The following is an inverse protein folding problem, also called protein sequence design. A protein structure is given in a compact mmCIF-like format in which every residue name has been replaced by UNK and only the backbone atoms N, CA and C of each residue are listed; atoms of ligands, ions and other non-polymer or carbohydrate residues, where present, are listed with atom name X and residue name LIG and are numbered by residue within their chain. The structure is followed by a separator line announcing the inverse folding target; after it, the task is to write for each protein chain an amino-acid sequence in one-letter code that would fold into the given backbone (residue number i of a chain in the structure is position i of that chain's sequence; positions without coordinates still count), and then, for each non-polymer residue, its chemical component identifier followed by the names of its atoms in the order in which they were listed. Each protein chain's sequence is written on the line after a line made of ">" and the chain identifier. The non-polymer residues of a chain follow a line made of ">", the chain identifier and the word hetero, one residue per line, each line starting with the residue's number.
data_IF_447713967141
#
_entry.id   IF_447713967141
#
_cell.length_a   1.000
_cell.length_b   1.000
_cell.length_c   1.000
_cell.angle_alpha   90.00
_cell.angle_beta   90.00
_cell.angle_gamma   90.00
#
_symmetry.space_group_name_H-M   'P 1'
#
loop_
_entity.id
_entity.type
_entity.pdbx_description
1 polymer ?
#
# COMPACT_ATOMS: atom_id res chain seq x y z
N UNK A 1 14.40 -2.11 -7.37
CA UNK A 1 12.81 -2.62 -7.46
C UNK A 1 11.93 -3.42 -6.40
N UNK A 2 10.79 -3.15 -6.09
CA UNK A 2 9.84 -3.73 -5.16
C UNK A 2 10.16 -5.42 -5.76
N UNK A 3 10.02 -6.30 -4.76
CA UNK A 3 10.39 -8.12 -4.59
C UNK A 3 8.93 -7.96 -5.46
N UNK A 4 7.66 -6.94 -5.72
CA UNK A 4 6.55 -7.57 -6.19
C UNK A 4 6.20 -7.73 -7.55
N UNK A 5 7.57 -6.72 -8.26
CA UNK A 5 7.36 -5.99 -9.79
C UNK A 5 7.85 -7.00 -10.63
N UNK A 6 8.43 -8.32 -10.42
CA UNK A 6 8.60 -9.37 -11.28
C UNK A 6 7.15 -9.86 -11.65
N UNK A 7 6.65 -9.67 -10.56
CA UNK A 7 5.17 -10.49 -10.94
C UNK A 7 4.48 -9.78 -11.64
N UNK A 8 4.19 -8.48 -11.09
CA UNK A 8 3.18 -7.48 -12.45
C UNK A 8 4.17 -7.41 -13.53
N UNK A 9 4.91 -7.58 -13.63
CA UNK A 9 5.86 -7.51 -15.21
C UNK A 9 5.05 -8.80 -16.02
N UNK A 10 5.42 -10.15 -15.22
CA UNK A 10 4.89 -11.37 -15.83
C UNK A 10 3.36 -11.53 -15.99
N UNK A 11 2.76 -10.67 -15.22
CA UNK A 11 1.46 -10.75 -15.40
C UNK A 11 0.77 -9.82 -16.25
N UNK A 12 1.76 -8.25 -16.91
CA UNK A 12 1.67 -7.78 -17.84
C UNK A 12 2.07 -8.34 -19.12
N UNK A 13 3.08 -9.27 -19.38
CA UNK A 13 3.31 -9.80 -20.53
C UNK A 13 2.19 -11.44 -20.71
N UNK A 14 1.82 -11.77 -19.41
CA UNK A 14 0.70 -12.78 -19.70
C UNK A 14 -0.36 -12.39 -20.37
N UNK A 15 -1.05 -11.05 -19.81
CA UNK A 15 -2.61 -10.80 -20.20
C UNK A 15 -2.24 -10.02 -20.96
N UNK A 16 -1.63 -8.97 -21.55
CA UNK A 16 -1.43 -8.58 -22.54
C UNK A 16 -1.06 -9.20 -23.99
N UNK A 17 -2.04 -9.36 -24.63
CA UNK A 17 -1.76 -10.23 -26.18
C UNK A 17 -1.56 -9.18 -27.20
N UNK A 18 -2.18 -7.72 -27.15
CA UNK A 18 -1.81 -6.76 -27.44
C UNK A 18 -1.62 -5.57 -27.37
N UNK A 19 -0.31 -5.17 -27.27
CA UNK A 19 -0.05 -3.43 -26.55
C UNK A 19 -0.26 -2.56 -27.69
N UNK A 20 -1.63 -1.58 -27.51
CA UNK A 20 -1.65 -0.79 -27.90
C UNK A 20 -1.02 0.26 -27.83
N UNK A 21 -0.06 0.66 -28.33
CA UNK A 21 0.90 1.33 -28.64
C UNK A 21 0.67 1.51 -29.83
N UNK A 22 0.82 3.20 -30.74
CA UNK A 22 1.22 3.88 -31.93
C UNK A 22 2.16 2.87 -32.63
N UNK A 23 2.14 2.68 -34.01
CA UNK A 23 3.17 2.42 -35.08
C UNK A 23 4.21 3.43 -35.53
N UNK A 24 3.33 4.68 -35.60
CA UNK A 24 4.25 5.99 -35.64
C UNK A 24 5.25 6.52 -34.82
N UNK A 25 5.86 7.63 -35.52
CA UNK A 25 6.87 7.60 -34.43
C UNK A 25 6.84 8.22 -33.43
N UNK A 26 6.15 8.60 -31.75
CA UNK A 26 5.86 9.08 -30.96
C UNK A 26 7.37 8.97 -29.61
N UNK A 27 7.16 10.17 -29.24
CA UNK A 27 8.39 10.39 -28.10
C UNK A 27 8.08 9.38 -26.56
N UNK A 28 9.07 9.53 -25.73
CA UNK A 28 9.08 8.19 -24.72
C UNK A 28 7.55 8.60 -24.11
N UNK A 29 7.55 10.28 -23.80
CA UNK A 29 6.52 11.01 -22.70
C UNK A 29 5.26 10.52 -23.33
N UNK A 30 4.68 10.22 -24.70
CA UNK A 30 3.99 10.26 -25.24
C UNK A 30 3.48 8.54 -24.97
N UNK A 31 4.34 7.82 -24.61
CA UNK A 31 4.02 6.25 -24.81
C UNK A 31 4.18 5.30 -23.15
N UNK A 32 5.43 5.83 -22.69
CA UNK A 32 4.99 5.25 -21.01
C UNK A 32 3.76 5.95 -20.42
N UNK A 33 2.59 6.94 -20.31
CA UNK A 33 1.98 6.78 -19.84
C UNK A 33 0.51 5.70 -20.24
N UNK A 34 1.05 5.46 -21.94
CA UNK A 34 -0.01 4.25 -22.23
C UNK A 34 0.52 2.79 -21.53
N UNK A 35 1.79 3.03 -21.60
CA UNK A 35 2.10 1.67 -20.72
C UNK A 35 1.91 1.39 -19.48
N UNK A 36 2.06 2.69 -18.77
CA UNK A 36 1.48 3.02 -17.14
C UNK A 36 0.02 2.72 -17.19
N UNK A 37 -0.79 2.88 -17.71
CA UNK A 37 -2.76 2.59 -18.16
C UNK A 37 -2.45 1.39 -18.22
N UNK A 38 -2.15 0.77 -19.01
CA UNK A 38 -2.60 -0.84 -19.34
C UNK A 38 -1.67 -1.49 -18.08
N UNK A 39 -1.02 -1.21 -17.14
CA UNK A 39 -0.06 -1.41 -16.26
C UNK A 39 -1.51 -1.69 -15.32
N UNK A 40 -1.79 -0.66 -14.84
CA UNK A 40 -2.88 -0.25 -13.95
C UNK A 40 -4.08 -1.38 -14.15
N UNK A 41 -4.55 -1.14 -16.14
CA UNK A 41 -6.00 -2.31 -16.35
C UNK A 41 -5.72 -3.11 -16.10
N UNK A 42 -4.59 -4.29 -16.01
CA UNK A 42 -4.19 -5.56 -15.73
C UNK A 42 -4.14 -5.86 -14.40
N UNK A 43 -3.77 -4.43 -13.49
CA UNK A 43 -3.94 -5.26 -11.91
C UNK A 43 -4.96 -4.91 -11.60
N UNK A 44 -5.96 -4.15 -11.95
CA UNK A 44 -7.38 -3.63 -11.44
C UNK A 44 -8.26 -5.12 -12.23
N UNK A 45 -7.62 -5.72 -12.94
CA UNK A 45 -8.59 -6.62 -13.24
C UNK A 45 -8.49 -8.24 -12.60
N UNK A 46 -7.06 -8.31 -11.56
CA UNK A 46 -6.83 -8.84 -10.87
C UNK A 46 -7.22 -9.01 -9.51
N UNK A 47 -7.92 -7.26 -9.20
CA UNK A 47 -8.42 -6.98 -7.69
C UNK A 47 -7.00 -6.38 -7.29
N UNK A 48 -6.00 -6.07 -7.61
CA UNK A 48 -5.16 -5.65 -7.25
C UNK A 48 -5.22 -3.98 -7.34
N UNK A 49 -4.45 -2.97 -6.38
CA UNK A 49 -4.55 -1.42 -6.37
C UNK A 49 -3.27 -1.27 -7.29
N UNK A 50 -3.45 -0.03 -7.70
CA UNK A 50 -2.47 0.35 -8.27
C UNK A 50 -0.41 0.84 -7.08
N UNK A 51 -1.04 1.12 -5.95
CA UNK A 51 -0.21 1.42 -5.04
C UNK A 51 0.76 0.63 -4.34
N UNK A 52 0.40 -0.93 -4.89
CA UNK A 52 1.41 -2.31 -4.74
C UNK A 52 2.65 -1.92 -5.27
N UNK A 53 2.80 -1.24 -6.16
CA UNK A 53 4.03 -0.90 -6.64
C UNK A 53 3.94 0.63 -7.45
N UNK A 54 5.13 0.85 -7.96
CA UNK A 54 5.79 2.36 -8.17
C UNK A 54 5.69 2.14 -9.83
N UNK A 55 4.25 2.27 -10.60
CA UNK A 55 3.90 2.11 -11.55
C UNK A 55 4.18 2.97 -12.82
N UNK A 56 4.93 4.41 -12.57
CA UNK A 56 5.88 4.97 -13.23
C UNK A 56 7.22 4.32 -13.51
N UNK A 57 8.19 3.85 -11.99
CA UNK A 57 8.97 3.48 -12.78
C UNK A 57 8.93 2.37 -13.17
N UNK A 58 8.11 0.96 -12.95
CA UNK A 58 7.63 0.02 -14.02
C UNK A 58 7.19 -0.21 -14.98
N UNK A 59 6.74 0.98 -15.70
CA UNK A 59 6.21 1.51 -16.82
C UNK A 59 7.63 1.75 -18.02
N UNK A 60 8.09 2.60 -17.12
CA UNK A 60 9.89 3.00 -17.69
C UNK A 60 10.46 1.99 -18.31
N UNK A 61 10.49 0.93 -16.57
CA UNK A 61 11.94 -0.04 -16.74
C UNK A 61 11.08 -1.18 -17.94
N UNK A 62 9.57 -1.45 -18.01
CA UNK A 62 9.62 -2.14 -19.48
C UNK A 62 9.47 -1.34 -20.97
N UNK A 63 9.22 -0.03 -20.52
CA UNK A 63 10.16 0.60 -22.13
C UNK A 63 11.23 0.23 -22.60
N UNK A 64 12.23 0.35 -21.50
CA UNK A 64 13.18 -0.21 -21.49
C UNK A 64 14.07 -1.33 -22.48
N UNK A 65 12.59 -2.18 -21.63
CA UNK A 65 13.21 -3.98 -21.76
C UNK A 65 13.05 -3.53 -23.21
N UNK A 66 11.07 -3.12 -23.52
CA UNK A 66 11.27 -3.53 -25.42
C UNK A 66 11.96 -2.52 -26.34
N UNK A 67 12.07 -1.30 -25.52
CA UNK A 67 13.83 -0.92 -26.05
C UNK A 67 15.01 -1.93 -26.56
N UNK A 68 15.61 -2.27 -25.50
CA UNK A 68 16.82 -3.39 -25.38
C UNK A 68 16.50 -4.54 -26.29
N UNK A 69 14.99 -5.28 -26.46
CA UNK A 69 14.72 -5.94 -27.07
C UNK A 69 14.46 -5.77 -28.93
N UNK A 70 14.82 -4.54 -29.08
CA UNK A 70 14.48 -4.49 -30.90
C UNK A 70 12.72 -4.11 -30.71
N UNK A 71 11.42 -4.62 -29.88
CA UNK A 71 10.23 -4.36 -29.88
C UNK A 71 9.95 -3.01 -30.15
N UNK A 72 10.37 -1.94 -29.65
CA UNK A 72 10.61 -0.27 -29.97
C UNK A 72 11.95 -0.09 -30.37
N UNK A 73 11.93 0.45 -32.22
CA UNK A 73 13.47 0.73 -32.24
C UNK A 73 12.99 2.62 -32.19
N UNK A 74 14.81 2.78 -32.02
CA UNK A 74 15.02 3.97 -31.76
C UNK A 74 15.30 4.65 -32.92
N UNK A 75 15.19 5.92 -33.73
CA UNK A 75 15.58 7.03 -34.77
C UNK A 75 15.69 8.26 -33.55
N UNK A 76 17.07 8.59 -33.86
CA UNK A 76 17.65 9.71 -32.96
C UNK A 76 17.79 10.69 -34.25
N UNK A 77 17.57 12.09 -33.62
CA UNK A 77 17.92 12.92 -34.37
C UNK A 77 18.42 14.28 -33.14
N UNK A 78 19.94 14.97 -33.86
CA UNK A 78 20.35 15.84 -33.23
C UNK A 78 19.78 17.03 -32.59
N UNK A 79 18.71 17.79 -32.76
CA UNK A 79 17.83 18.16 -32.63
C UNK A 79 16.75 18.06 -32.48
N UNK A 80 15.64 17.37 -32.97
CA UNK A 80 14.47 16.77 -32.57
C UNK A 80 14.29 15.78 -31.57
N UNK A 81 15.75 15.22 -31.02
CA UNK A 81 15.40 14.29 -30.10
C UNK A 81 15.28 12.85 -30.64
N UNK A 82 14.96 11.93 -29.73
CA UNK A 82 14.63 10.44 -29.90
C UNK A 82 13.41 10.06 -30.28
N UNK A 83 12.77 9.21 -31.22
CA UNK A 83 11.50 8.79 -31.96
C UNK A 83 11.31 7.51 -31.71
N UNK A 84 10.19 7.31 -31.29
CA UNK A 84 10.08 5.45 -31.08
C UNK A 84 8.74 4.89 -32.37
N UNK A 85 9.38 3.82 -32.44
CA UNK A 85 8.66 3.09 -32.95
C UNK A 85 8.11 1.74 -32.86
N UNK A 86 6.79 1.30 -32.41
CA UNK A 86 6.63 0.47 -32.02
C UNK A 86 6.57 -0.99 -32.71
N UNK A 87 6.69 -1.78 -32.62
CA UNK A 87 6.60 -3.35 -33.83
C UNK A 87 5.76 -4.26 -33.08
N UNK A 88 4.69 -4.70 -33.71
CA UNK A 88 3.72 -5.71 -33.18
C UNK A 88 4.16 -6.65 -33.52
N UNK A 89 4.10 -7.26 -34.54
CA UNK A 89 4.21 -8.69 -34.72
C UNK A 89 6.23 -9.01 -34.17
N UNK A 90 7.28 -8.03 -33.68
CA UNK A 90 8.38 -8.36 -32.48
C UNK A 90 7.67 -8.22 -31.06
N UNK A 91 7.17 -8.03 -31.13
CA UNK A 91 6.04 -7.79 -29.80
C UNK A 91 5.65 -9.23 -28.88
N UNK A 92 5.27 -9.79 -30.30
CA UNK A 92 4.54 -11.43 -30.15
C UNK A 92 5.59 -12.44 -29.51
N UNK A 93 6.63 -11.90 -30.59
CA UNK A 93 7.95 -12.98 -30.51
C UNK A 93 8.36 -12.73 -28.99
N UNK A 94 8.60 -11.43 -28.97
CA UNK A 94 8.99 -10.93 -27.21
C UNK A 94 8.47 -11.79 -26.61
N UNK A 95 7.46 -11.63 -26.13
CA UNK A 95 6.28 -12.03 -25.20
C UNK A 95 6.52 -13.52 -24.86
N UNK A 96 6.70 -13.91 -26.19
CA UNK A 96 6.75 -15.81 -26.04
C UNK A 96 7.79 -16.03 -25.66
N UNK A 97 9.08 -15.48 -25.63
CA UNK A 97 10.19 -16.02 -25.54
C UNK A 97 10.72 -15.44 -24.09
N UNK A 98 10.27 -14.32 -23.76
CA UNK A 98 10.12 -14.04 -22.37
C UNK A 98 9.29 -14.89 -21.14
N UNK A 99 8.24 -15.10 -21.76
CA UNK A 99 7.36 -15.86 -20.88
C UNK A 99 7.48 -17.33 -20.62
N UNK A 100 8.02 -18.36 -21.89
CA UNK A 100 8.55 -19.34 -21.52
C UNK A 100 9.49 -19.67 -20.53
N UNK A 101 10.49 -18.61 -20.73
CA UNK A 101 11.27 -19.20 -19.31
C UNK A 101 11.74 -18.55 -18.43
N UNK A 102 10.07 -17.36 -18.09
CA UNK A 102 9.70 -16.89 -16.50
C UNK A 102 9.52 -17.91 -15.81
N UNK A 103 10.40 -18.21 -14.86
CA UNK A 103 9.32 -19.27 -13.51
C UNK A 103 8.53 -19.01 -12.95
N UNK A 104 7.68 -17.43 -12.98
CA UNK A 104 6.73 -16.80 -11.82
C UNK A 104 5.58 -17.38 -13.25
N UNK A 105 5.78 -17.29 -14.32
CA UNK A 105 4.65 -17.64 -15.42
C UNK A 105 4.13 -19.34 -15.60
N UNK A 106 5.50 -19.93 -15.28
CA UNK A 106 5.42 -21.34 -15.50
C UNK A 106 4.59 -21.45 -14.11
N UNK A 107 5.26 -20.97 -12.68
CA UNK A 107 4.24 -21.47 -11.60
C UNK A 107 2.94 -21.16 -11.88
N UNK A 108 2.39 -19.63 -12.66
CA UNK A 108 1.14 -19.29 -12.70
C UNK A 108 0.43 -20.55 -13.54
N UNK A 109 0.90 -20.79 -14.58
CA UNK A 109 0.54 -21.47 -15.29
C UNK A 109 0.04 -23.30 -14.62
N UNK A 110 0.94 -23.02 -13.95
CA UNK A 110 0.87 -25.04 -12.97
C UNK A 110 -0.47 -24.74 -12.14
N UNK A 111 -0.41 -23.06 -11.21
CA UNK A 111 -1.82 -23.16 -10.38
C UNK A 111 -2.94 -22.64 -11.03
N UNK A 112 -2.79 -22.16 -11.89
CA UNK A 112 -4.37 -21.26 -12.89
C UNK A 112 -4.71 -19.94 -12.46
N UNK A 113 -5.14 -19.33 -12.71
CA UNK A 113 -5.79 -18.00 -12.62
C UNK A 113 -5.56 -17.43 -11.58
N UNK A 114 -5.86 -18.05 -10.18
CA UNK A 114 -6.05 -17.87 -8.70
C UNK A 114 -4.36 -17.01 -8.41
N UNK A 115 -3.45 -17.21 -9.23
CA UNK A 115 -2.02 -17.49 -8.49
C UNK A 115 -1.38 -16.57 -8.21
N UNK A 116 -2.01 -14.78 -9.06
CA UNK A 116 -1.44 -13.71 -9.12
C UNK A 116 -2.08 -12.96 -8.24
N UNK A 117 -3.59 -13.10 -8.07
CA UNK A 117 -4.33 -12.86 -6.65
C UNK A 117 -3.59 -13.15 -5.67
N UNK A 118 -3.59 -14.13 -5.29
CA UNK A 118 -2.93 -14.88 -4.27
C UNK A 118 -1.79 -14.50 -3.87
N UNK A 119 -0.73 -14.14 -4.50
CA UNK A 119 0.33 -13.53 -4.61
C UNK A 119 0.25 -11.94 -4.11
N UNK A 120 -0.25 -11.01 -4.84
CA UNK A 120 -1.04 -9.77 -4.35
C UNK A 120 -1.79 -9.58 -2.91
N UNK A 121 -2.59 -10.05 -2.64
CA UNK A 121 -3.52 -10.63 -1.21
C UNK A 121 -1.98 -10.80 -0.55
N UNK A 122 -1.21 -11.90 -0.76
CA UNK A 122 -0.28 -11.97 0.14
C UNK A 122 0.99 -11.36 0.54
N UNK A 123 1.55 -10.26 -0.72
CA UNK A 123 2.31 -9.02 -0.52
C UNK A 123 1.31 -8.28 0.22
N UNK A 124 0.37 -7.68 -0.24
CA UNK A 124 -0.44 -6.90 1.11
C UNK A 124 -0.27 -7.02 2.44
N UNK A 125 -1.01 -8.43 2.71
CA UNK A 125 -0.73 -9.42 4.02
C UNK A 125 1.07 -8.32 4.56
N UNK A 126 1.64 -9.42 3.67
CA UNK A 126 3.24 -8.77 4.65
C UNK A 126 3.32 -7.26 4.33
N UNK A 127 3.09 -6.69 3.45
CA UNK A 127 3.49 -5.13 3.57
C UNK A 127 2.67 -4.79 4.60
N UNK A 128 1.33 -5.14 4.93
CA UNK A 128 0.55 -4.30 6.16
C UNK A 128 0.98 -4.96 7.25
N UNK A 129 1.33 -6.13 7.70
CA UNK A 129 1.93 -6.73 8.59
C UNK A 129 3.21 -6.18 9.11
N UNK A 130 4.27 -5.48 7.87
CA UNK A 130 5.57 -4.84 8.02
C UNK A 130 5.21 -3.86 8.75
N UNK A 131 4.20 -2.85 7.92
CA UNK A 131 3.90 -1.89 8.12
C UNK A 131 3.26 -1.71 9.55
N UNK A 132 2.54 -2.59 10.33
CA UNK A 132 2.38 -3.13 11.47
C UNK A 132 3.33 -3.29 12.53
N UNK A 133 4.47 -3.72 12.59
CA UNK A 133 5.32 -4.31 12.90
C UNK A 133 6.36 -3.10 13.71
N UNK A 134 6.63 -2.59 12.33
CA UNK A 134 7.14 -1.20 12.23
C UNK A 134 6.15 -0.21 12.45
N UNK A 135 4.86 0.21 12.62
CA UNK A 135 3.54 0.87 13.70
C UNK A 135 4.01 0.35 15.05
N UNK A 136 4.35 -0.78 15.09
CA UNK A 136 4.79 -1.61 16.84
C UNK A 136 5.95 -1.33 16.81
N UNK A 137 7.28 -1.32 16.20
CA UNK A 137 8.56 -1.46 16.68
C UNK A 137 9.44 -0.34 15.73
N UNK A 138 9.28 0.19 14.99
CA UNK A 138 9.39 1.71 13.96
C UNK A 138 9.01 2.81 14.23
N UNK A 139 9.83 4.14 15.31
CA UNK A 139 11.16 3.88 15.08
C UNK A 139 11.76 5.20 16.68
N UNK A 140 11.51 4.68 17.81
CA UNK A 140 11.63 5.38 18.50
C UNK A 140 13.16 5.27 19.09
N UNK A 141 14.28 6.52 17.93
CA UNK A 141 15.09 7.06 17.68
C UNK A 141 14.70 8.36 18.62
N UNK A 142 14.83 8.09 20.00
CA UNK A 142 14.18 9.08 20.70
C UNK A 142 15.52 10.07 21.34
N UNK A 143 16.04 11.08 21.45
CA UNK A 143 15.90 12.20 22.68
C UNK A 143 15.57 13.18 22.29
N UNK A 144 14.29 13.06 21.69
CA UNK A 144 13.25 13.75 21.50
C UNK A 144 12.11 13.50 22.86
N UNK A 145 12.59 12.50 23.73
CA UNK A 145 11.95 11.96 24.74
C UNK A 145 11.39 12.62 26.03
N UNK A 146 11.77 14.29 25.96
CA UNK A 146 11.05 14.75 26.89
C UNK A 146 10.27 15.83 26.31
N UNK A 147 10.11 15.61 25.18
CA UNK A 147 9.30 16.39 24.20
C UNK A 147 7.83 16.60 25.16
N UNK A 148 7.55 17.51 26.23
CA UNK A 148 6.26 17.86 26.61
C UNK A 148 5.40 18.44 25.23
N UNK A 149 3.97 17.80 25.01
CA UNK A 149 3.56 18.77 24.02
C UNK A 149 2.83 19.41 24.76
N UNK A 150 2.54 21.02 24.40
CA UNK A 150 1.05 21.19 24.43
C UNK A 150 -0.07 20.85 24.02
N UNK A 151 -1.23 20.64 24.69
CA UNK A 151 -2.50 20.06 23.84
C UNK A 151 -3.14 20.92 23.81
N UNK A 152 -3.57 21.45 22.60
CA UNK A 152 -4.66 22.48 22.28
C UNK A 152 -5.98 22.35 22.36
N UNK A 153 -6.99 23.62 22.02
CA UNK A 153 -7.83 23.17 22.96
C UNK A 153 -9.24 22.81 21.63
N UNK A 154 -8.43 21.94 20.92
CA UNK A 154 -9.60 21.40 19.74
C UNK A 154 -9.75 19.47 20.31
N UNK A 155 -9.19 19.15 21.73
CA UNK A 155 -9.54 17.76 21.95
C UNK A 155 -10.62 17.54 22.40
N UNK A 156 -11.68 18.09 22.86
CA UNK A 156 -12.90 17.73 23.13
C UNK A 156 -14.03 16.84 22.08
N UNK A 157 -13.24 16.83 20.54
CA UNK A 157 -14.19 15.92 19.87
C UNK A 157 -13.30 14.69 20.06
N UNK A 158 -12.31 14.63 20.00
CA UNK A 158 -11.47 13.23 20.13
C UNK A 158 -11.63 12.67 20.83
N UNK A 159 -11.98 13.39 22.66
CA UNK A 159 -12.40 13.03 23.65
C UNK A 159 -13.84 11.87 23.39
N UNK A 160 -14.43 12.57 23.12
CA UNK A 160 -15.98 11.42 22.54
C UNK A 160 -16.02 11.32 21.68
N UNK A 161 -15.14 11.21 20.60
CA UNK A 161 -15.18 9.83 20.09
C UNK A 161 -14.11 8.37 20.38
N UNK A 162 -13.41 9.10 21.42
CA UNK A 162 -12.62 7.52 22.17
C UNK A 162 -14.10 7.38 23.17
N UNK A 163 -14.74 7.67 23.73
CA UNK A 163 -15.73 7.75 24.61
C UNK A 163 -17.06 6.67 23.92
N UNK A 164 -16.87 7.16 22.54
CA UNK A 164 -18.02 6.22 21.53
C UNK A 164 -17.26 5.07 21.21
N UNK A 165 -15.78 4.52 21.40
CA UNK A 165 -15.07 3.97 20.92
C UNK A 165 -15.14 2.86 22.10
N UNK A 166 -15.24 3.08 23.19
CA UNK A 166 -14.81 2.75 24.40
C UNK A 166 -16.23 1.79 24.85
N UNK A 167 -17.52 2.48 24.33
CA UNK A 167 -18.86 2.24 24.59
C UNK A 167 -19.02 0.72 24.05
N UNK A 168 -18.54 1.20 22.62
CA UNK A 168 -18.58 0.09 21.35
C UNK A 168 -17.78 -0.99 22.20
N UNK A 169 -16.75 -0.95 22.19
CA UNK A 169 -15.56 -2.07 23.00
C UNK A 169 -16.33 -2.83 24.30
N UNK A 170 -17.09 -1.95 25.03
CA UNK A 170 -17.74 -3.19 26.05
C UNK A 170 -18.96 -3.26 25.73
N UNK A 171 -19.79 -3.27 24.98
CA UNK A 171 -21.33 -3.35 24.54
C UNK A 171 -21.47 -4.33 23.07
N UNK A 172 -20.17 -4.72 22.39
CA UNK A 172 -19.57 -5.16 21.26
C UNK A 172 -19.91 -6.90 21.64
N UNK A 173 -21.04 -7.57 21.29
CA UNK A 173 -20.90 -9.08 21.28
C UNK A 173 -19.87 -9.49 20.04
N UNK A 174 -18.89 -10.32 20.48
CA UNK A 174 -17.81 -10.55 20.08
C UNK A 174 -18.07 -11.96 19.44
N UNK A 175 -18.41 -12.25 18.62
CA UNK A 175 -18.60 -13.77 17.97
C UNK A 175 -17.40 -14.55 17.74
N UNK A 176 -16.82 -13.69 17.53
CA UNK A 176 -15.53 -14.58 16.98
C UNK A 176 -14.32 -14.83 18.39
N UNK A 177 -14.67 -14.28 19.51
CA UNK A 177 -14.15 -14.20 20.69
C UNK A 177 -12.85 -13.57 21.22
N UNK A 178 -12.04 -12.53 20.13
CA UNK A 178 -11.35 -11.42 19.83
C UNK A 178 -10.90 -10.84 20.90
N UNK A 179 -12.11 -10.67 22.08
CA UNK A 179 -11.96 -9.66 22.91
C UNK A 179 -11.87 -10.03 24.03
N UNK A 180 -12.04 -11.48 24.27
CA UNK A 180 -12.85 -12.01 25.32
C UNK A 180 -11.24 -11.60 26.80
N UNK A 181 -10.59 -12.06 26.36
CA UNK A 181 -9.36 -11.58 27.24
C UNK A 181 -8.84 -10.14 27.74
N UNK A 182 -9.13 -9.12 26.42
CA UNK A 182 -8.53 -7.79 25.78
C UNK A 182 -9.47 -6.76 26.26
N UNK A 183 -10.92 -6.88 26.76
CA UNK A 183 -11.96 -6.04 26.42
C UNK A 183 -11.15 -5.33 27.85
N UNK A 184 -11.15 -5.44 29.12
CA UNK A 184 -10.77 -4.76 30.00
C UNK A 184 -9.47 -3.99 29.89
N UNK A 185 -8.57 -4.26 29.33
CA UNK A 185 -7.27 -3.60 28.98
C UNK A 185 -7.38 -2.98 28.07
N UNK A 186 -7.81 -2.62 27.31
CA UNK A 186 -8.38 -2.08 25.80
C UNK A 186 -8.84 -0.97 26.26
N UNK A 187 -10.13 -1.06 26.67
CA UNK A 187 -11.37 0.01 27.36
C UNK A 187 -10.17 0.58 29.19
N UNK A 188 -9.40 -0.03 29.81
CA UNK A 188 -8.79 1.14 30.42
C UNK A 188 -7.27 2.04 29.72
N UNK A 189 -6.62 1.25 28.71
CA UNK A 189 -6.16 1.87 27.87
C UNK A 189 -6.30 3.13 27.58
N UNK A 190 -7.42 2.95 26.42
CA UNK A 190 -8.28 4.18 25.85
C UNK A 190 -8.64 4.89 27.40
N UNK A 191 -8.77 4.71 28.68
CA UNK A 191 -9.44 5.32 29.40
C UNK A 191 -8.18 6.49 29.63
N UNK A 192 -6.88 5.71 29.91
CA UNK A 192 -5.93 6.52 30.36
C UNK A 192 -5.37 7.28 29.12
N UNK A 193 -5.69 6.76 27.91
CA UNK A 193 -5.29 8.31 26.48
C UNK A 193 -6.17 9.13 26.68
N UNK A 194 -7.90 8.86 27.05
CA UNK A 194 -8.37 10.32 27.14
C UNK A 194 -7.65 11.36 28.38
N UNK A 195 -7.44 10.63 29.19
CA UNK A 195 -6.68 11.49 30.76
C UNK A 195 -5.55 11.98 30.41
N UNK A 196 -4.74 11.59 29.30
CA UNK A 196 -3.69 11.74 29.17
C UNK A 196 -3.79 12.86 28.23
N UNK A 197 -4.77 12.80 26.77
CA UNK A 197 -5.53 14.35 26.10
C UNK A 197 -5.73 15.65 26.76
N UNK A 198 -6.96 14.92 28.04
CA UNK A 198 -7.54 16.39 28.63
C UNK A 198 -6.15 17.16 29.82
N UNK A 199 -4.79 16.57 29.31
CA UNK A 199 -3.63 17.18 30.41
C UNK A 199 -3.51 18.46 29.39
N UNK A 200 -3.19 19.44 30.13
CA UNK A 200 -2.77 20.84 29.70
C UNK A 200 -1.21 20.59 28.56
N UNK A 201 -0.48 19.55 29.49
CA UNK A 201 0.87 19.04 28.30
C UNK A 201 0.67 17.70 28.44
N UNK A 202 1.35 16.46 27.96
CA UNK A 202 1.67 15.28 28.22
C UNK A 202 3.22 15.10 27.90
N UNK A 203 4.07 13.93 27.88
CA UNK A 203 4.83 13.14 27.35
C UNK A 203 4.44 12.61 26.03
N UNK A 204 5.46 13.00 24.73
CA UNK A 204 5.00 12.33 23.53
C UNK A 204 4.76 10.77 23.83
N UNK A 205 5.48 9.81 24.52
CA UNK A 205 6.12 8.82 24.84
C UNK A 205 4.70 8.48 25.57
N UNK A 206 4.11 8.82 26.37
CA UNK A 206 2.88 8.34 27.30
C UNK A 206 1.78 8.27 26.20
N UNK A 207 1.36 9.15 25.20
CA UNK A 207 0.25 9.26 24.03
C UNK A 207 0.72 7.61 23.27
N UNK A 208 2.01 8.09 22.57
CA UNK A 208 2.21 6.85 21.52
C UNK A 208 2.19 5.43 22.39
N UNK A 209 2.68 5.41 23.47
CA UNK A 209 2.48 3.61 24.51
C UNK A 209 1.24 3.55 24.26
N UNK A 210 0.38 4.46 25.14
CA UNK A 210 -0.82 4.22 25.93
C UNK A 210 -2.29 3.99 25.05
N UNK A 211 -1.80 5.28 23.65
CA UNK A 211 -3.30 5.57 23.40
C UNK A 211 -3.10 5.22 21.65
N UNK A 212 -2.29 5.79 20.78
CA UNK A 212 -1.67 5.36 19.85
C UNK A 212 -1.51 3.59 19.60
N UNK A 213 -0.75 3.04 20.43
CA UNK A 213 -0.49 1.31 20.02
C UNK A 213 -1.63 1.14 19.96
N UNK A 214 -2.71 1.29 21.40
CA UNK A 214 -3.61 0.67 21.53
C UNK A 214 -4.94 0.74 20.43
N UNK A 215 -4.89 1.80 19.51
CA UNK A 215 -5.69 2.18 18.62
C UNK A 215 -5.30 1.50 17.39
N UNK A 216 -4.11 1.14 17.49
CA UNK A 216 -3.42 0.84 16.17
C UNK A 216 -3.84 -0.70 16.13
N UNK A 217 -4.15 -1.19 17.14
CA UNK A 217 -4.36 -2.96 17.66
C UNK A 217 -5.95 -2.90 17.14
N UNK A 218 -7.03 -2.44 17.48
CA UNK A 218 -8.47 -2.49 17.31
C UNK A 218 -8.43 -1.97 16.20
N UNK A 219 -7.70 -0.65 15.32
CA UNK A 219 -8.03 -0.80 14.15
C UNK A 219 -7.33 -1.77 13.48
N UNK A 220 -6.46 -2.57 13.39
CA UNK A 220 -5.94 -4.00 12.98
C UNK A 220 -7.38 -4.89 13.26
N UNK A 221 -7.44 -5.74 14.22
CA UNK A 221 -8.10 -6.72 14.83
C UNK A 221 -9.56 -6.78 14.32
N UNK A 222 -10.52 -5.36 13.92
CA UNK A 222 -11.45 -5.18 14.00
C UNK A 222 -11.55 -4.02 12.63
N UNK A 223 -10.54 -5.37 11.56
CA UNK A 223 -10.48 -4.02 10.34
C UNK A 223 -11.75 -4.63 9.32
N UNK A 224 -12.21 -3.53 8.93
CA UNK A 224 -13.46 -3.71 7.76
C UNK A 224 -15.13 -3.90 9.10
N UNK A 225 -14.66 -3.46 10.36
CA UNK A 225 -15.60 -3.53 11.20
C UNK A 225 -15.49 -2.33 11.37
N UNK A 226 -17.09 -1.75 12.03
CA UNK A 226 -17.27 -0.29 12.48
C UNK A 226 -16.05 0.23 13.67
N UNK A 227 -16.16 -0.44 14.09
CA UNK A 227 -14.87 -0.30 15.59
C UNK A 227 -13.62 -0.42 15.21
N UNK A 228 -13.00 -0.59 13.82
CA UNK A 228 -11.75 -0.60 13.08
C UNK A 228 -11.47 0.64 12.46
N UNK A 229 -12.66 0.97 11.80
CA UNK A 229 -13.12 2.31 10.89
C UNK A 229 -12.91 3.44 11.64
N UNK A 230 -13.45 3.16 12.98
CA UNK A 230 -13.53 4.74 14.07
C UNK A 230 -12.02 4.62 14.90
N UNK A 231 -11.41 3.28 15.00
CA UNK A 231 -9.89 3.76 15.69
C UNK A 231 -9.10 4.10 14.25
N UNK A 232 -9.15 3.84 13.27
CA UNK A 232 -8.32 4.60 12.04
C UNK A 232 -8.70 5.67 12.33
N UNK A 233 -9.96 6.26 11.99
CA UNK A 233 -10.16 7.81 12.04
C UNK A 233 -9.26 8.79 13.51
N UNK A 234 -9.84 7.99 14.63
CA UNK A 234 -9.27 8.44 15.84
C UNK A 234 -7.41 8.44 15.36
N UNK A 235 -6.79 7.49 15.02
CA UNK A 235 -5.25 7.88 15.05
C UNK A 235 -4.79 9.14 13.57
N UNK A 236 -5.89 9.35 13.15
CA UNK A 236 -6.01 10.19 11.64
C UNK A 236 -6.09 11.26 12.46
N UNK A 237 -6.58 11.71 13.71
CA UNK A 237 -7.04 13.10 13.81
C UNK A 237 -5.55 13.36 15.32
N UNK A 238 -5.58 12.60 15.90
CA UNK A 238 -4.56 12.36 17.34
C UNK A 238 -3.41 12.46 16.62
N UNK A 239 -2.52 11.81 15.43
CA UNK A 239 -1.33 11.99 14.91
C UNK A 239 -1.08 13.49 14.33
N UNK A 240 -1.73 14.43 14.05
CA UNK A 240 -1.24 15.56 13.47
C UNK A 240 -0.96 16.21 15.10
N UNK A 241 -2.04 16.33 15.89
CA UNK A 241 -1.57 16.83 17.37
C UNK A 241 -0.52 16.86 17.96
N UNK A 242 0.27 15.61 17.78
CA UNK A 242 1.02 14.66 18.55
C UNK A 242 2.75 14.97 17.80
N UNK A 243 2.60 15.58 16.80
CA UNK A 243 3.52 16.15 15.54
C UNK A 243 4.09 14.18 14.79
N UNK A 244 3.17 13.41 14.46
CA UNK A 244 3.45 12.38 13.88
C UNK A 244 2.74 12.19 11.91
#
# INVERSE_FOLDING_TARGET
>A
MSTIDPYIRTLFFRDITELKLPSAHSRREELTPRLRKTLNEVLSAQGASSDIANLEYLSDSIFDELVEADVISIEDHGFAGSYYVFDKAKYLKFRESVLVRNPIYLAAKRVGSRYFRDVFEGYLGQRNSEYREDAIRGSIEIPASDRVVSIGDNIAPIVDELEQLKSRLSFDNDPEGKLVDKRERLVSEISAGQELLKSPSVRLKAIYTVLISTLGFIATEFAGGVIGDLAVKLLEQIKPLVGL
#
